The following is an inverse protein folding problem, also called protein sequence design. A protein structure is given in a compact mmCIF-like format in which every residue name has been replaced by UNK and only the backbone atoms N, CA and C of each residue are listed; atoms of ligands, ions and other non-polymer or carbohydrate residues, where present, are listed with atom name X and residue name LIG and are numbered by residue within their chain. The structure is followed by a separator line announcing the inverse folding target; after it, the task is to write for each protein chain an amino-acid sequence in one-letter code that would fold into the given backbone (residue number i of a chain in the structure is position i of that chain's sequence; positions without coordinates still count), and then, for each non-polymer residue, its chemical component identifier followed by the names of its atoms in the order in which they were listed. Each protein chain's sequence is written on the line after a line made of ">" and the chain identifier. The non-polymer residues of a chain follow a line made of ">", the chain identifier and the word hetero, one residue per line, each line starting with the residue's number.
data_IF_223992285908
#
_entry.id   IF_223992285908
#
_cell.length_a   1.000
_cell.length_b   1.000
_cell.length_c   1.000
_cell.angle_alpha   90.00
_cell.angle_beta   90.00
_cell.angle_gamma   90.00
#
_symmetry.space_group_name_H-M   'P 1'
#
loop_
_entity.id
_entity.type
_entity.pdbx_description
1 polymer ?
#
# COMPACT_ATOMS: atom_id res chain seq x y z
N UNK A 1 34.81 6.89 -62.37
CA UNK A 1 33.77 7.84 -62.36
C UNK A 1 33.48 8.05 -61.10
N UNK A 2 33.86 9.43 -60.21
CA UNK A 2 32.93 9.66 -58.81
C UNK A 2 31.57 10.51 -59.16
N UNK A 3 30.75 10.22 -58.35
CA UNK A 3 29.54 11.05 -58.27
C UNK A 3 29.56 10.88 -56.40
N UNK A 4 29.72 12.08 -55.34
CA UNK A 4 29.78 12.69 -54.86
C UNK A 4 28.21 12.68 -54.49
N UNK A 5 27.24 12.50 -53.40
CA UNK A 5 26.14 12.49 -53.22
C UNK A 5 25.80 13.06 -51.30
N UNK A 6 25.45 14.71 -51.63
CA UNK A 6 26.01 15.54 -50.19
C UNK A 6 24.76 15.19 -49.19
N UNK A 7 24.37 14.53 -47.98
CA UNK A 7 22.85 14.60 -47.81
C UNK A 7 22.95 16.47 -46.52
N UNK A 8 21.10 16.86 -47.47
CA UNK A 8 21.02 17.50 -46.97
C UNK A 8 20.58 17.58 -45.07
N UNK A 9 20.76 18.40 -44.36
CA UNK A 9 20.95 18.86 -43.10
C UNK A 9 19.49 19.65 -43.18
N UNK A 10 18.77 18.47 -42.53
CA UNK A 10 17.23 19.19 -42.02
C UNK A 10 17.64 19.65 -40.59
N UNK A 11 17.36 21.04 -39.99
CA UNK A 11 17.16 21.87 -38.94
C UNK A 11 16.19 21.69 -38.23
N UNK A 12 15.71 20.31 -37.30
CA UNK A 12 14.75 20.68 -36.51
C UNK A 12 14.42 21.63 -35.41
N UNK A 13 13.69 22.84 -35.30
CA UNK A 13 13.35 23.99 -34.37
C UNK A 13 12.46 23.15 -33.74
N UNK A 14 13.29 23.27 -32.31
CA UNK A 14 12.19 22.48 -31.07
C UNK A 14 11.50 23.80 -30.66
N UNK A 15 10.45 23.89 -31.26
CA UNK A 15 9.48 24.51 -30.12
C UNK A 15 8.94 24.52 -29.02
N UNK A 16 9.50 24.76 -27.49
CA UNK A 16 8.89 24.74 -26.58
C UNK A 16 8.00 25.22 -26.03
N UNK A 17 7.06 24.78 -25.86
CA UNK A 17 6.12 24.97 -25.43
C UNK A 17 5.32 25.52 -23.93
N UNK A 18 5.90 26.56 -23.23
CA UNK A 18 5.44 26.46 -21.86
C UNK A 18 3.83 26.67 -21.68
N UNK A 19 3.78 25.90 -21.05
CA UNK A 19 2.46 25.59 -20.21
C UNK A 19 2.55 26.30 -18.82
N UNK A 20 1.86 27.51 -18.93
CA UNK A 20 1.39 28.30 -17.45
C UNK A 20 0.73 27.53 -15.87
N UNK A 21 2.00 27.64 -15.28
CA UNK A 21 1.74 26.79 -14.04
C UNK A 21 0.61 27.59 -13.05
N UNK A 22 -0.99 27.05 -12.74
CA UNK A 22 -2.14 27.81 -12.24
C UNK A 22 -1.41 27.88 -10.36
N UNK A 23 -1.20 29.03 -9.94
CA UNK A 23 -1.13 29.11 -8.53
C UNK A 23 -1.97 28.69 -7.60
N UNK A 24 -2.33 27.55 -7.04
CA UNK A 24 -3.05 27.72 -5.48
C UNK A 24 -2.88 28.61 -4.71
N UNK A 25 -4.34 29.28 -4.65
CA UNK A 25 -4.55 30.04 -3.69
C UNK A 25 -4.77 30.06 -2.48
N UNK A 26 -4.16 29.38 -1.36
CA UNK A 26 -4.17 28.79 0.09
C UNK A 26 -5.88 30.47 0.70
N UNK A 27 -6.92 29.99 0.93
CA UNK A 27 -7.87 30.92 1.68
C UNK A 27 -7.36 31.33 3.22
N UNK A 28 -7.17 32.06 3.00
CA UNK A 28 -7.14 33.25 4.71
C UNK A 28 -8.65 33.14 5.39
N UNK A 29 -8.50 32.13 6.28
CA UNK A 29 -9.81 32.55 7.11
C UNK A 29 -9.49 33.70 8.01
N UNK A 30 -9.55 35.08 8.05
CA UNK A 30 -10.16 35.39 8.85
C UNK A 30 -11.94 35.62 9.32
N UNK A 31 -12.58 35.92 10.20
CA UNK A 31 -13.91 35.90 11.14
C UNK A 31 -14.32 35.64 12.58
N UNK A 32 -13.76 37.05 12.55
CA UNK A 32 -14.09 37.37 14.18
C UNK A 32 -15.13 36.55 15.20
N UNK A 33 -15.17 36.09 16.45
CA UNK A 33 -15.81 35.54 17.29
C UNK A 33 -16.68 36.56 17.87
N UNK A 34 -18.09 36.01 18.02
CA UNK A 34 -18.91 36.68 18.94
C UNK A 34 -19.71 35.46 19.79
N UNK A 35 -18.99 35.92 21.29
CA UNK A 35 -19.90 35.18 22.40
C UNK A 35 -21.18 35.68 22.38
N UNK A 36 -21.71 34.54 22.55
CA UNK A 36 -23.58 34.35 23.19
C UNK A 36 -23.35 33.78 24.38
N UNK A 37 -22.95 34.51 25.26
CA UNK A 37 -23.14 33.56 26.82
C UNK A 37 -24.89 33.49 26.91
N UNK A 38 -25.88 32.10 27.26
CA UNK A 38 -27.45 32.00 27.99
C UNK A 38 -26.93 30.96 28.96
N UNK A 39 -27.38 31.42 30.22
CA UNK A 39 -27.63 31.07 31.55
C UNK A 39 -27.87 29.36 31.37
N UNK A 40 -27.69 29.04 32.60
CA UNK A 40 -28.06 28.43 33.55
C UNK A 40 -29.38 28.02 34.02
N UNK A 41 -30.04 26.92 34.25
CA UNK A 41 -30.11 26.67 35.93
C UNK A 41 -30.37 25.23 36.21
N UNK A 42 -29.85 24.75 37.45
CA UNK A 42 -30.37 23.93 38.27
C UNK A 42 -30.96 22.48 38.17
N UNK A 43 -30.28 21.47 38.61
CA UNK A 43 -31.08 20.41 38.81
C UNK A 43 -30.21 19.61 39.65
N UNK A 44 -30.31 20.10 41.04
CA UNK A 44 -30.01 18.99 42.40
C UNK A 44 -30.25 18.18 42.31
N UNK A 45 -30.47 16.84 42.70
CA UNK A 45 -30.76 15.42 43.83
C UNK A 45 -29.63 14.53 44.60
N UNK A 46 -29.69 14.91 45.51
CA UNK A 46 -29.09 14.83 46.66
C UNK A 46 -29.77 13.19 47.29
N UNK A 47 -29.23 11.97 46.95
CA UNK A 47 -29.49 10.70 48.29
C UNK A 47 -28.50 10.56 49.07
N UNK A 48 -28.89 10.64 49.77
CA UNK A 48 -28.40 10.44 51.48
C UNK A 48 -27.64 8.80 52.00
N UNK A 49 -27.00 8.96 52.43
CA UNK A 49 -26.39 8.06 53.27
C UNK A 49 -27.23 6.92 54.00
N UNK A 50 -26.64 6.05 54.49
CA UNK A 50 -27.05 4.68 55.47
C UNK A 50 -25.40 4.33 55.81
N UNK A 51 -24.86 4.87 56.77
CA UNK A 51 -23.56 4.42 57.67
C UNK A 51 -24.39 3.65 58.74
N UNK A 52 -23.86 2.28 58.82
CA UNK A 52 -24.02 1.59 60.23
C UNK A 52 -22.83 1.62 60.59
N UNK A 53 -22.68 1.37 61.95
CA UNK A 53 -20.84 1.38 62.73
C UNK A 53 -20.98 -0.20 63.20
N UNK A 54 -19.21 -0.45 62.90
CA UNK A 54 -18.56 -1.21 63.92
C UNK A 54 -17.00 -0.98 63.37
N UNK A 55 -16.72 -0.64 64.31
CA UNK A 55 -15.31 -0.21 64.70
C UNK A 55 -14.38 -1.42 65.07
N UNK A 56 -13.16 -1.22 64.33
CA UNK A 56 -11.65 -2.10 64.24
C UNK A 56 -10.15 -0.76 63.94
N UNK A 57 -9.87 -0.73 65.08
CA UNK A 57 -9.02 -0.22 65.33
C UNK A 57 -7.80 -0.61 64.27
N UNK A 58 -7.08 -0.06 63.76
CA UNK A 58 -5.60 -0.40 62.99
C UNK A 58 -4.96 0.31 62.20
N UNK A 59 -4.00 0.60 61.84
CA UNK A 59 -2.94 1.62 61.53
C UNK A 59 -3.12 2.41 60.43
N UNK A 60 -2.91 3.47 60.21
CA UNK A 60 -2.79 4.67 58.99
C UNK A 60 -1.86 4.31 58.65
N UNK A 61 -1.41 3.57 57.38
CA UNK A 61 -0.25 3.40 56.31
C UNK A 61 -0.63 4.80 55.17
N UNK A 62 -0.26 5.72 55.05
CA UNK A 62 -0.12 6.93 54.35
C UNK A 62 0.56 6.36 53.15
N UNK A 63 -0.26 5.42 52.13
CA UNK A 63 0.74 5.60 50.92
C UNK A 63 0.38 6.54 50.29
N UNK A 64 1.72 7.58 49.89
CA UNK A 64 1.76 8.43 49.05
C UNK A 64 1.92 8.09 47.64
N UNK A 65 0.82 8.42 47.09
CA UNK A 65 0.61 8.24 45.67
C UNK A 65 1.36 9.37 44.97
N UNK A 66 2.49 8.52 44.48
CA UNK A 66 3.32 9.08 43.66
C UNK A 66 2.90 9.10 42.26
N UNK A 67 2.79 10.57 42.88
CA UNK A 67 2.33 11.64 41.39
C UNK A 67 3.26 11.13 40.03
N UNK A 68 2.75 10.33 38.84
CA UNK A 68 3.19 10.31 37.66
C UNK A 68 3.78 11.13 37.03
N UNK A 69 5.08 11.84 37.04
CA UNK A 69 6.02 12.49 36.61
C UNK A 69 4.77 13.29 35.15
N UNK A 70 4.67 13.93 34.36
CA UNK A 70 3.87 14.34 33.18
C UNK A 70 5.00 13.85 31.84
N UNK A 71 4.22 12.98 31.10
CA UNK A 71 5.09 12.43 30.13
C UNK A 71 5.75 13.52 29.65
N UNK A 72 7.15 13.22 28.99
CA UNK A 72 7.50 14.51 28.01
C UNK A 72 6.77 14.20 26.63
N UNK A 73 7.18 15.96 26.34
CA UNK A 73 6.55 16.14 24.98
C UNK A 73 6.70 14.82 23.80
N UNK A 74 5.72 14.49 23.16
CA UNK A 74 6.29 13.24 22.22
C UNK A 74 7.04 14.40 21.04
N UNK A 75 8.00 14.02 20.59
CA UNK A 75 8.23 14.66 19.25
C UNK A 75 7.69 14.50 18.40
N UNK A 76 7.82 15.34 17.20
CA UNK A 76 6.96 15.24 16.39
C UNK A 76 6.90 14.11 15.75
N UNK A 77 6.08 13.53 14.52
CA UNK A 77 6.52 12.50 13.55
C UNK A 77 6.99 12.69 12.84
N UNK A 78 7.97 12.74 11.71
CA UNK A 78 9.12 12.73 11.22
C UNK A 78 8.59 11.53 10.08
N UNK A 79 8.61 11.89 8.08
CA UNK A 79 9.07 10.83 7.48
C UNK A 79 10.61 10.69 7.07
N UNK A 80 11.17 8.83 7.27
CA UNK A 80 12.10 8.95 6.76
C UNK A 80 12.56 8.57 5.65
N UNK A 81 11.29 8.52 4.51
CA UNK A 81 11.92 8.70 2.76
C UNK A 81 12.26 9.93 2.55
N UNK A 82 13.31 10.02 1.94
CA UNK A 82 13.76 11.22 0.47
C UNK A 82 13.70 11.26 -1.09
N UNK A 83 12.34 11.76 -1.24
CA UNK A 83 11.85 11.57 -2.96
C UNK A 83 13.55 11.74 -3.80
N UNK A 84 14.24 12.00 -3.45
CA UNK A 84 15.45 12.97 -4.22
C UNK A 84 17.03 11.90 -3.97
N UNK A 85 17.04 11.37 -2.61
CA UNK A 85 18.37 10.83 -2.52
C UNK A 85 17.67 9.32 -1.76
N UNK A 86 18.88 8.14 -1.83
CA UNK A 86 18.74 6.91 -1.10
C UNK A 86 18.96 6.92 0.25
N UNK A 87 18.46 6.89 1.33
CA UNK A 87 18.40 6.37 2.37
C UNK A 87 18.83 5.02 2.92
N UNK A 88 19.66 4.50 3.48
CA UNK A 88 20.09 3.80 4.37
C UNK A 88 19.52 3.12 5.25
N UNK A 89 18.54 1.86 5.62
CA UNK A 89 17.76 1.21 6.41
C UNK A 89 18.41 0.14 6.50
N UNK A 90 18.21 -0.54 8.07
CA UNK A 90 18.92 -0.91 8.43
C UNK A 90 17.84 -2.36 9.05
N UNK A 91 18.24 -3.49 8.39
CA UNK A 91 17.48 -5.01 8.16
C UNK A 91 17.41 -5.05 10.34
N UNK A 92 16.15 -5.28 10.52
CA UNK A 92 15.98 -5.58 11.96
C UNK A 92 15.54 -7.14 12.43
N UNK A 93 14.88 -7.73 11.08
CA UNK A 93 14.21 -8.75 11.51
C UNK A 93 13.82 -9.45 10.13
N UNK A 94 13.93 -11.20 10.14
CA UNK A 94 13.19 -11.54 8.60
C UNK A 94 12.44 -12.52 9.62
N UNK A 95 11.20 -12.21 8.93
CA UNK A 95 10.18 -13.62 9.32
C UNK A 95 9.71 -14.39 8.26
N UNK A 96 9.80 -15.52 7.96
CA UNK A 96 9.33 -16.25 6.86
C UNK A 96 7.43 -16.98 6.94
N UNK A 97 7.18 -16.21 5.35
CA UNK A 97 6.06 -16.42 5.29
C UNK A 97 5.50 -17.25 4.47
N UNK A 98 6.33 -17.75 3.50
CA UNK A 98 5.67 -19.22 2.37
C UNK A 98 6.98 -19.93 1.96
N UNK A 99 7.45 -20.72 1.07
CA UNK A 99 8.45 -21.93 1.43
C UNK A 99 9.56 -20.79 0.38
N UNK A 100 8.71 -19.31 -0.12
CA UNK A 100 9.74 -18.30 -1.19
C UNK A 100 9.57 -17.36 -0.95
N UNK A 101 8.99 -17.06 0.13
CA UNK A 101 8.70 -15.40 0.21
C UNK A 101 9.26 -15.02 2.02
N UNK A 102 9.65 -14.02 2.46
CA UNK A 102 9.83 -13.17 3.85
C UNK A 102 9.45 -11.93 3.54
N UNK A 103 8.82 -11.71 4.77
CA UNK A 103 8.71 -10.20 5.92
C UNK A 103 10.30 -9.63 6.13
N UNK A 104 10.58 -8.77 5.35
CA UNK A 104 11.66 -7.80 5.91
C UNK A 104 11.32 -6.85 6.44
N UNK A 105 11.90 -6.66 8.27
CA UNK A 105 11.70 -5.48 9.11
C UNK A 105 12.86 -4.54 9.06
N UNK A 106 12.39 -3.48 8.64
CA UNK A 106 13.67 -2.52 8.60
C UNK A 106 13.42 -1.45 9.80
N UNK A 107 13.93 -1.07 10.57
CA UNK A 107 14.25 -0.12 11.70
C UNK A 107 14.14 1.70 11.05
N UNK A 108 13.59 1.85 11.61
CA UNK A 108 13.18 3.52 11.82
C UNK A 108 13.41 4.25 13.13
N UNK A 109 13.43 5.44 13.48
CA UNK A 109 13.38 5.70 14.94
C UNK A 109 11.84 6.06 15.32
N UNK A 110 11.90 5.93 16.77
CA UNK A 110 10.79 6.17 17.12
C UNK A 110 9.64 6.80 17.00
N UNK A 111 10.08 7.75 16.94
CA UNK A 111 8.75 8.88 16.38
C UNK A 111 9.79 9.50 14.54
N UNK A 112 10.22 8.28 13.68
CA UNK A 112 9.69 8.19 12.29
C UNK A 112 8.57 7.16 12.06
N UNK A 113 8.06 7.25 10.54
CA UNK A 113 7.11 6.66 9.63
C UNK A 113 7.70 6.38 8.01
N UNK A 114 7.43 6.09 7.93
CA UNK A 114 8.32 5.79 6.43
C UNK A 114 8.01 6.85 5.87
N UNK A 115 6.55 7.41 5.40
CA UNK A 115 6.19 8.64 4.69
C UNK A 115 5.44 8.17 3.47
N UNK A 116 5.14 7.38 3.21
CA UNK A 116 4.53 6.95 2.12
C UNK A 116 3.15 7.14 1.76
N UNK A 117 2.57 7.77 0.66
CA UNK A 117 1.16 7.83 0.22
C UNK A 117 0.42 6.02 -0.16
N UNK A 118 -0.46 6.47 -0.19
CA UNK A 118 -1.64 5.07 -0.43
C UNK A 118 -1.23 5.15 -2.42
N UNK A 119 -1.34 3.62 -2.49
CA UNK A 119 -0.81 3.60 -4.10
C UNK A 119 0.73 3.86 -4.48
N UNK A 120 1.62 3.87 -3.23
CA UNK A 120 3.08 4.59 -3.69
C UNK A 120 3.49 3.05 -3.73
N UNK A 121 4.65 3.08 -4.43
CA UNK A 121 6.00 2.25 -3.89
C UNK A 121 7.19 2.82 -3.56
N UNK A 122 8.52 2.05 -3.79
CA UNK A 122 9.64 2.94 -3.58
C UNK A 122 11.06 2.09 -4.11
N UNK A 123 11.74 2.93 -4.99
CA UNK A 123 12.84 1.85 -4.78
C UNK A 123 14.14 1.66 -4.17
N UNK A 124 14.56 0.54 -4.20
CA UNK A 124 15.62 0.25 -3.75
C UNK A 124 16.51 -0.36 -4.77
N UNK A 125 17.60 -0.08 -3.75
CA UNK A 125 19.20 0.28 -4.44
C UNK A 125 20.55 -1.08 -3.71
N UNK A 126 21.04 -2.22 -4.44
CA UNK A 126 22.53 -2.18 -4.11
C UNK A 126 23.77 -2.50 -4.63
N UNK A 127 24.87 -2.35 -4.87
CA UNK A 127 25.83 -2.65 -5.96
C UNK A 127 26.22 -4.29 -5.77
N UNK A 128 26.53 -4.55 -7.01
CA UNK A 128 27.09 -5.79 -7.13
C UNK A 128 28.21 -5.64 -7.37
N UNK A 129 29.21 -6.83 -7.23
CA UNK A 129 30.28 -7.16 -6.84
C UNK A 129 31.12 -6.24 -8.46
N UNK A 130 30.40 -6.33 -9.10
CA UNK A 130 31.27 -5.39 -10.63
C UNK A 130 30.99 -3.93 -10.12
N UNK A 131 30.30 -3.37 -9.29
CA UNK A 131 30.07 -2.28 -9.33
C UNK A 131 28.60 -1.48 -10.00
N UNK A 132 28.05 -2.73 -10.69
CA UNK A 132 27.01 -1.87 -11.49
C UNK A 132 25.72 -2.07 -10.27
N UNK A 133 24.75 -0.78 -10.02
CA UNK A 133 23.95 -0.45 -9.32
C UNK A 133 23.09 -1.58 -9.92
N UNK A 134 21.74 -2.17 -9.22
CA UNK A 134 20.58 -3.10 -9.01
C UNK A 134 19.67 -2.11 -8.34
N UNK A 135 18.46 -1.63 -9.00
CA UNK A 135 17.82 -1.08 -8.58
C UNK A 135 16.07 -1.34 -8.99
N UNK A 136 15.23 -2.08 -8.63
CA UNK A 136 14.21 -2.69 -8.23
C UNK A 136 13.30 -1.69 -7.26
N UNK A 137 11.58 -1.51 -8.10
CA UNK A 137 10.63 -1.06 -7.04
C UNK A 137 10.18 -2.10 -5.99
N UNK A 138 9.59 -1.67 -4.69
CA UNK A 138 8.62 -3.01 -3.84
C UNK A 138 7.89 -1.60 -3.04
N UNK A 139 6.81 -2.46 -3.12
CA UNK A 139 5.65 -1.72 -1.98
C UNK A 139 6.32 -2.18 -1.02
N UNK A 140 5.46 -1.22 0.52
CA UNK A 140 5.88 -1.70 1.42
C UNK A 140 4.91 -1.58 1.92
N UNK A 141 4.77 -2.87 3.16
CA UNK A 141 3.20 -3.83 3.06
C UNK A 141 2.63 -3.46 4.81
N UNK A 142 3.86 -3.24 5.61
CA UNK A 142 3.53 -2.37 6.78
C UNK A 142 2.47 -1.08 6.64
N UNK A 143 1.64 -0.34 7.76
CA UNK A 143 0.82 0.31 7.88
C UNK A 143 1.22 1.41 7.41
N UNK A 144 1.04 2.78 6.31
CA UNK A 144 1.76 3.93 6.32
C UNK A 144 1.96 4.79 7.54
N UNK A 145 1.18 4.56 8.72
CA UNK A 145 1.03 5.43 10.05
C UNK A 145 2.23 4.79 10.68
N UNK A 146 2.47 3.56 10.51
CA UNK A 146 3.46 2.53 11.52
C UNK A 146 4.42 3.93 11.79
N UNK A 147 4.95 3.83 13.16
CA UNK A 147 6.52 4.31 13.36
C UNK A 147 7.21 3.01 13.96
N UNK A 148 8.96 3.87 13.73
CA UNK A 148 9.70 2.54 14.49
C UNK A 148 10.15 1.79 13.57
N UNK A 149 9.22 1.08 12.64
CA UNK A 149 9.60 0.18 11.50
C UNK A 149 8.56 0.59 10.36
N UNK A 150 9.15 -0.13 8.90
CA UNK A 150 8.09 -0.39 8.15
C UNK A 150 8.89 -2.06 7.15
N UNK A 151 8.03 -2.85 6.48
CA UNK A 151 8.31 -4.19 6.39
C UNK A 151 8.49 -4.31 5.11
N UNK A 152 9.08 -5.10 4.22
CA UNK A 152 8.93 -5.24 2.66
C UNK A 152 8.49 -7.15 2.73
N UNK A 153 7.46 -7.45 2.42
CA UNK A 153 6.91 -8.93 1.52
C UNK A 153 7.75 -9.24 0.49
N UNK A 154 8.47 -9.89 0.34
CA UNK A 154 9.59 -10.49 -1.05
C UNK A 154 9.66 -11.56 -1.24
N UNK A 155 9.14 -11.80 -2.26
CA UNK A 155 9.06 -13.21 -2.82
C UNK A 155 10.55 -13.49 -3.80
N UNK A 156 11.44 -14.49 -3.52
CA UNK A 156 12.72 -15.03 -3.98
C UNK A 156 11.96 -15.75 -5.52
N UNK A 157 12.90 -14.87 -6.27
CA UNK A 157 13.05 -15.47 -7.56
C UNK A 157 14.16 -15.78 -8.03
N UNK A 158 14.63 -17.01 -8.33
CA UNK A 158 15.62 -17.48 -8.76
C UNK A 158 16.34 -17.08 -9.96
N UNK A 159 17.62 -15.98 -9.76
CA UNK A 159 17.99 -14.90 -10.94
C UNK A 159 17.52 -13.99 -10.72
N UNK A 160 16.76 -13.41 -10.19
CA UNK A 160 16.37 -12.32 -9.70
C UNK A 160 17.29 -11.37 -8.52
N UNK A 161 18.05 -10.77 -9.68
CA UNK A 161 19.53 -10.07 -8.66
C UNK A 161 19.02 -9.18 -7.30
N UNK A 162 17.75 -8.48 -6.73
CA UNK A 162 17.21 -8.06 -6.42
C UNK A 162 17.00 -8.89 -5.10
N UNK A 163 16.49 -9.57 -5.19
CA UNK A 163 15.32 -10.95 -4.55
C UNK A 163 16.40 -11.47 -3.76
N UNK A 164 17.31 -11.99 -4.50
CA UNK A 164 18.36 -12.96 -3.88
C UNK A 164 19.15 -11.78 -2.81
N UNK A 165 19.35 -10.72 -3.24
CA UNK A 165 20.11 -10.04 -2.57
C UNK A 165 19.28 -10.10 -1.00
N UNK A 166 18.16 -8.99 -1.36
CA UNK A 166 17.39 -9.08 0.53
C UNK A 166 17.56 -10.34 1.13
N UNK A 167 17.32 -11.45 0.06
CA UNK A 167 16.84 -12.96 0.89
C UNK A 167 18.32 -13.61 1.75
N UNK A 168 19.56 -13.01 1.06
CA UNK A 168 20.50 -13.42 1.84
C UNK A 168 21.42 -12.14 3.05
N UNK A 169 20.68 -11.09 3.00
CA UNK A 169 20.37 -10.42 4.18
C UNK A 169 20.46 -10.51 5.34
N UNK A 170 20.98 -10.39 6.39
CA UNK A 170 20.90 -10.83 7.88
C UNK A 170 21.17 -9.40 8.95
N UNK A 171 20.01 -9.59 9.67
CA UNK A 171 19.66 -8.21 11.04
C UNK A 171 21.00 -7.56 11.02
N UNK A 172 21.21 -6.32 10.79
CA UNK A 172 22.41 -5.24 10.77
C UNK A 172 23.02 -5.23 9.16
N UNK A 173 22.12 -5.69 8.37
CA UNK A 173 22.52 -5.23 7.07
C UNK A 173 21.51 -4.06 6.87
N UNK A 174 22.06 -3.31 5.35
CA UNK A 174 21.66 -2.22 5.20
C UNK A 174 20.95 -2.35 3.67
N UNK A 175 20.19 -1.93 3.57
CA UNK A 175 19.08 -1.80 2.57
C UNK A 175 19.02 0.10 1.68
N UNK A 176 19.74 0.25 0.44
CA UNK A 176 19.31 1.51 0.22
C UNK A 176 17.99 1.99 -0.24
N UNK A 177 17.27 2.90 0.09
CA UNK A 177 15.70 3.02 -0.51
C UNK A 177 15.51 4.28 -0.50
N UNK A 178 14.72 4.37 -1.87
CA UNK A 178 14.17 6.08 -2.29
C UNK A 178 12.95 6.10 -2.16
N UNK A 179 12.12 6.80 -1.79
CA UNK A 179 11.02 7.46 -2.23
C UNK A 179 10.41 8.21 -1.66
N UNK A 180 8.74 8.55 -1.40
CA UNK A 180 8.05 7.90 -2.51
C UNK A 180 7.93 8.20 -3.77
N UNK A 181 7.26 6.97 -4.26
CA UNK A 181 7.11 7.14 -5.56
C UNK A 181 5.31 6.94 -6.02
N UNK A 182 4.57 8.02 -5.71
CA UNK A 182 3.26 8.17 -6.39
C UNK A 182 2.76 7.09 -7.51
N UNK A 183 2.08 6.37 -7.41
CA UNK A 183 1.40 5.50 -8.89
C UNK A 183 0.18 5.66 -9.10
N UNK A 184 -0.85 6.02 -8.14
CA UNK A 184 -2.15 6.24 -8.48
C UNK A 184 -2.93 6.72 -7.35
N UNK A 185 -2.70 8.39 -6.99
CA UNK A 185 -3.36 9.18 -5.92
C UNK A 185 -4.67 8.81 -5.73
N UNK A 186 -5.31 8.17 -4.51
CA UNK A 186 -6.61 7.78 -4.17
C UNK A 186 -7.15 8.74 -3.22
N UNK A 187 -8.32 9.40 -3.21
CA UNK A 187 -8.63 9.67 -2.53
C UNK A 187 -10.11 9.34 -1.83
N UNK A 188 -10.53 9.23 -0.77
CA UNK A 188 -11.84 8.36 0.10
C UNK A 188 -13.44 8.61 -1.53
N UNK A 189 -13.51 7.89 -1.22
CA UNK A 189 -14.86 7.73 -2.46
C UNK A 189 -14.69 7.50 -3.73
N UNK A 190 -13.08 7.85 -3.94
CA UNK A 190 -12.92 8.53 -5.42
C UNK A 190 -13.91 7.39 -6.33
N UNK A 191 -13.68 5.99 -6.28
CA UNK A 191 -14.00 4.93 -6.80
C UNK A 191 -15.36 4.05 -6.11
N UNK A 192 -16.50 3.95 -6.77
CA UNK A 192 -17.57 3.15 -6.03
C UNK A 192 -17.83 2.05 -5.81
N UNK A 193 -16.68 1.45 -6.48
CA UNK A 193 -15.80 -0.44 -6.59
C UNK A 193 -14.26 -0.33 -7.36
N UNK A 194 -13.59 -1.20 -6.48
CA UNK A 194 -12.41 -1.39 -7.02
C UNK A 194 -12.11 -3.01 -7.53
N UNK A 195 -11.68 -3.30 -8.53
CA UNK A 195 -11.68 -4.58 -9.11
C UNK A 195 -10.06 -5.08 -8.80
N UNK A 196 -9.46 -5.68 -8.38
CA UNK A 196 -7.81 -6.08 -8.14
C UNK A 196 -7.95 -7.48 -8.86
N UNK A 197 -6.59 -7.47 -9.77
CA UNK A 197 -6.23 -8.99 -9.99
C UNK A 197 -4.80 -8.57 -9.75
N UNK A 198 -4.38 -9.74 -8.80
CA UNK A 198 -2.91 -9.90 -8.18
C UNK A 198 -2.09 -10.84 -8.96
N UNK A 199 -1.08 -11.58 -9.07
CA UNK A 199 -0.47 -12.13 -9.08
C UNK A 199 0.97 -12.54 -8.29
N UNK A 200 1.10 -13.71 -7.76
CA UNK A 200 2.04 -13.73 -6.96
C UNK A 200 2.88 -12.23 -5.90
N UNK A 201 3.85 -12.11 -6.26
CA UNK A 201 4.48 -10.89 -5.46
C UNK A 201 3.63 -9.99 -5.47
N UNK A 202 2.79 -10.04 -6.54
CA UNK A 202 1.54 -8.51 -7.26
C UNK A 202 0.97 -8.16 -6.08
N UNK A 203 0.55 -9.11 -5.34
CA UNK A 203 -0.22 -8.75 -4.07
C UNK A 203 -0.04 -7.38 -3.46
N UNK A 204 1.27 -6.85 -3.34
CA UNK A 204 2.08 -6.24 -2.25
C UNK A 204 1.26 -4.59 -2.62
N UNK A 205 1.15 -3.78 -3.97
CA UNK A 205 0.85 -2.57 -4.23
C UNK A 205 -1.25 -2.98 -3.83
N UNK A 206 -1.84 -4.00 -4.10
CA UNK A 206 -2.92 -4.27 -3.79
C UNK A 206 -3.41 -4.77 -2.09
N UNK A 207 -2.75 -5.01 -1.78
CA UNK A 207 -2.43 -5.09 0.07
C UNK A 207 -2.20 -3.34 0.86
N UNK A 208 -1.60 -2.78 0.04
CA UNK A 208 -1.21 -1.53 0.88
C UNK A 208 -2.41 -0.85 0.70
N UNK A 209 -2.76 -0.83 -0.72
CA UNK A 209 -4.60 0.32 -1.23
C UNK A 209 -5.68 -0.52 -0.29
N UNK A 210 -5.86 -2.13 -0.29
CA UNK A 210 -6.83 -2.31 0.91
C UNK A 210 -6.78 -1.90 2.12
N UNK A 211 -5.54 -1.99 3.04
CA UNK A 211 -5.56 -1.57 3.95
C UNK A 211 -5.73 0.15 3.96
N UNK A 212 -5.40 0.82 3.42
CA UNK A 212 -5.76 2.25 3.67
C UNK A 212 -7.36 2.30 3.59
N UNK A 213 -7.71 1.43 2.24
CA UNK A 213 -9.44 2.14 1.95
C UNK A 213 -10.09 1.66 2.66
N UNK A 214 -9.85 0.79 3.60
CA UNK A 214 -10.56 -0.37 4.82
C UNK A 214 -10.69 0.52 6.18
N UNK A 215 -9.26 0.88 6.69
CA UNK A 215 -8.93 1.48 7.27
C UNK A 215 -9.58 3.03 7.56
N UNK A 216 -9.84 3.32 6.48
CA UNK A 216 -11.08 4.64 5.83
C UNK A 216 -12.72 4.63 6.52
N UNK A 217 -13.14 4.41 7.85
CA UNK A 217 -14.48 4.56 7.97
C UNK A 217 -15.22 5.62 6.84
N UNK A 218 -14.75 6.50 6.63
CA UNK A 218 -15.63 6.96 5.64
C UNK A 218 -15.77 6.98 4.25
N UNK A 219 -14.72 5.50 3.80
CA UNK A 219 -14.84 5.29 2.78
C UNK A 219 -15.72 4.28 2.58
N UNK A 220 -16.09 3.99 1.10
CA UNK A 220 -17.29 3.02 1.13
C UNK A 220 -17.14 2.43 0.07
N UNK A 221 -15.78 2.43 -0.96
CA UNK A 221 -15.18 1.55 -1.94
C UNK A 221 -15.80 0.05 -1.33
N UNK A 222 -15.82 -0.59 -2.44
CA UNK A 222 -16.18 -1.65 -2.47
C UNK A 222 -15.08 -2.47 -3.53
N UNK A 223 -14.51 -3.46 -2.50
CA UNK A 223 -12.92 -4.02 -3.41
C UNK A 223 -13.35 -5.84 -3.56
N UNK A 224 -12.99 -5.73 -4.78
CA UNK A 224 -12.75 -7.67 -5.40
C UNK A 224 -11.72 -7.97 -5.55
N UNK A 225 -10.89 -8.89 -4.74
CA UNK A 225 -9.45 -9.35 -5.25
C UNK A 225 -9.43 -10.42 -5.23
N UNK A 226 -9.36 -10.66 -7.06
CA UNK A 226 -8.75 -11.96 -7.47
C UNK A 226 -7.29 -12.16 -7.62
N UNK A 227 -6.63 -13.66 -6.69
CA UNK A 227 -5.71 -13.26 -6.25
C UNK A 227 -4.66 -14.76 -6.71
N UNK A 228 -4.15 -14.72 -8.02
CA UNK A 228 -3.59 -16.07 -8.45
C UNK A 228 -2.38 -16.32 -7.89
N UNK A 229 -2.27 -17.89 -7.52
CA UNK A 229 -0.82 -18.39 -6.99
C UNK A 229 -0.66 -19.68 -7.22
N UNK A 230 0.66 -19.93 -7.36
CA UNK A 230 0.84 -21.45 -8.02
C UNK A 230 0.13 -22.65 -7.14
N UNK A 231 0.52 -22.45 -6.05
CA UNK A 231 -0.52 -23.61 -4.70
C UNK A 231 -0.96 -22.83 -3.89
N UNK A 232 -1.75 -23.55 -2.70
CA UNK A 232 -2.12 -22.90 -1.50
C UNK A 232 -1.12 -22.29 -0.76
N UNK A 233 0.11 -22.97 -0.54
CA UNK A 233 1.13 -22.62 -0.05
C UNK A 233 1.97 -21.27 -0.54
N UNK A 234 1.95 -20.84 -1.66
CA UNK A 234 2.55 -19.86 -2.03
C UNK A 234 1.65 -18.30 -2.15
N UNK A 235 0.73 -18.92 -1.53
CA UNK A 235 -0.30 -17.04 -1.35
C UNK A 235 -0.16 -16.55 -0.15
N UNK A 236 0.85 -15.99 -0.47
CA UNK A 236 1.17 -14.32 0.24
C UNK A 236 0.22 -13.42 1.07
N UNK A 237 0.22 -13.32 2.33
CA UNK A 237 -0.61 -12.58 3.44
C UNK A 237 -1.69 -13.36 3.25
N UNK A 238 -2.06 -14.59 3.14
CA UNK A 238 -3.47 -15.10 3.37
C UNK A 238 -4.22 -14.82 4.33
N UNK A 239 -3.83 -14.63 5.82
CA UNK A 239 -3.99 -14.98 7.02
C UNK A 239 -4.98 -13.44 6.97
N UNK A 240 -3.31 -12.36 6.91
CA UNK A 240 -4.32 -11.04 6.55
C UNK A 240 -5.49 -10.49 5.96
N UNK A 241 -5.30 -11.03 4.71
CA UNK A 241 -6.45 -10.46 3.77
C UNK A 241 -7.70 -11.02 4.42
N UNK A 242 -7.58 -12.67 4.65
CA UNK A 242 -8.80 -13.50 5.64
C UNK A 242 -9.52 -12.57 6.25
N UNK A 243 -8.88 -11.87 7.27
CA UNK A 243 -8.90 -11.07 8.56
C UNK A 243 -9.45 -10.00 8.31
N UNK A 244 -9.33 -9.21 7.00
CA UNK A 244 -9.46 -8.08 6.47
C UNK A 244 -10.94 -8.35 5.49
N UNK A 245 -11.31 -9.47 4.83
CA UNK A 245 -12.30 -9.66 4.28
C UNK A 245 -13.40 -10.08 5.63
N UNK A 246 -13.22 -10.84 6.63
CA UNK A 246 -13.90 -11.23 7.79
C UNK A 246 -14.58 -9.83 8.39
N UNK A 247 -13.76 -8.97 8.90
CA UNK A 247 -13.92 -7.79 9.18
C UNK A 247 -14.52 -6.72 8.54
N UNK A 248 -14.79 -7.00 7.20
CA UNK A 248 -15.25 -5.95 5.71
C UNK A 248 -16.47 -6.70 5.25
N UNK A 249 -17.18 -7.51 5.30
CA UNK A 249 -17.70 -8.62 4.33
C UNK A 249 -18.25 -7.73 3.44
N UNK A 250 -18.99 -6.45 4.01
CA UNK A 250 -19.55 -5.86 2.65
C UNK A 250 -18.85 -5.21 1.15
N UNK A 251 -17.59 -4.88 1.93
CA UNK A 251 -16.66 -3.81 1.24
C UNK A 251 -15.33 -4.78 0.72
N UNK A 252 -14.94 -5.75 1.11
CA UNK A 252 -13.81 -6.17 0.65
C UNK A 252 -14.20 -7.85 0.49
N UNK A 253 -13.82 -8.15 -0.52
CA UNK A 253 -13.85 -10.00 -0.84
C UNK A 253 -12.67 -10.27 -1.22
N UNK A 254 -12.35 -11.52 -1.53
CA UNK A 254 -10.77 -12.19 -1.92
C UNK A 254 -11.46 -13.74 -2.73
N UNK A 255 -10.75 -13.74 -3.66
CA UNK A 255 -11.10 -15.11 -4.65
C UNK A 255 -9.40 -15.35 -4.85
N UNK A 256 -9.55 -16.56 -3.97
CA UNK A 256 -7.80 -17.06 -4.47
C UNK A 256 -8.08 -18.19 -5.47
N UNK A 257 -7.02 -17.78 -6.88
CA UNK A 257 -6.60 -18.75 -7.73
C UNK A 257 -5.67 -19.49 -7.45
N UNK A 258 -5.45 -20.91 -7.38
CA UNK A 258 -4.42 -21.56 -8.21
C UNK A 258 -3.83 -22.38 -9.04
N UNK A 259 -2.79 -22.41 -9.75
CA UNK A 259 -2.65 -22.97 -11.13
C UNK A 259 -3.28 -24.49 -11.75
N UNK A 260 -2.84 -25.67 -10.41
CA UNK A 260 -3.43 -26.55 -10.49
C UNK A 260 -4.75 -26.86 -9.47
N UNK A 261 -5.23 -27.76 -9.19
CA UNK A 261 -6.51 -28.08 -8.37
C UNK A 261 -5.21 -29.45 -7.86
N UNK A 262 -5.58 -28.91 -6.08
CA UNK A 262 -4.65 -30.03 -5.24
C UNK A 262 -5.53 -30.26 -4.12
N UNK A 263 -5.41 -32.03 -3.35
CA UNK A 263 -6.81 -32.39 -2.60
C UNK A 263 -7.25 -31.34 -1.43
N UNK A 264 -8.21 -31.20 -1.33
CA UNK A 264 -9.11 -30.13 -0.15
C UNK A 264 -9.15 -28.69 -0.91
N UNK A 265 -8.85 -28.25 -1.97
CA UNK A 265 -8.93 -27.23 -2.74
C UNK A 265 -10.37 -26.93 -3.29
N UNK A 266 -11.14 -26.08 -2.56
CA UNK A 266 -12.52 -26.12 -2.98
C UNK A 266 -12.52 -24.78 -3.72
N UNK A 267 -11.65 -23.94 -3.82
CA UNK A 267 -11.64 -22.72 -5.36
C UNK A 267 -10.90 -22.52 -6.12
N UNK A 268 -11.44 -21.78 -6.97
CA UNK A 268 -10.96 -21.77 -8.93
C UNK A 268 -9.22 -22.44 -8.90
N UNK A 269 -9.39 -22.32 -9.97
CA UNK A 269 -8.19 -23.40 -10.51
C UNK A 269 -7.79 -22.84 -11.66
N UNK A 270 -6.43 -22.99 -12.20
CA UNK A 270 -6.45 -22.35 -13.68
C UNK A 270 -5.90 -20.98 -13.46
N UNK A 271 -5.87 -20.09 -15.09
CA UNK A 271 -5.73 -19.02 -15.28
C UNK A 271 -6.75 -17.65 -15.23
N UNK A 272 -6.78 -16.76 -14.84
CA UNK A 272 -7.60 -15.58 -14.50
C UNK A 272 -8.50 -15.71 -16.04
N UNK A 273 -9.58 -16.30 -16.18
CA UNK A 273 -9.68 -15.93 -17.56
C UNK A 273 -10.88 -15.00 -17.23
N UNK A 274 -11.71 -13.91 -18.57
CA UNK A 274 -12.78 -13.72 -18.27
C UNK A 274 -14.09 -13.69 -17.70
N UNK A 275 -14.36 -15.19 -17.87
CA UNK A 275 -15.51 -15.62 -17.29
C UNK A 275 -15.10 -15.56 -15.61
N UNK A 276 -13.47 -15.77 -15.01
CA UNK A 276 -13.61 -16.31 -13.51
C UNK A 276 -13.60 -14.54 -13.27
N UNK A 277 -12.79 -13.54 -14.24
CA UNK A 277 -13.23 -11.68 -13.51
C UNK A 277 -14.91 -11.75 -13.46
N UNK A 278 -15.75 -11.90 -14.54
CA UNK A 278 -17.12 -11.86 -14.25
C UNK A 278 -17.87 -12.17 -13.63
N UNK A 279 -17.46 -13.88 -12.71
CA UNK A 279 -18.20 -14.29 -11.76
C UNK A 279 -17.68 -13.75 -10.11
N UNK A 280 -16.70 -12.88 -10.55
CA UNK A 280 -16.12 -13.22 -8.71
C UNK A 280 -15.87 -11.73 -8.63
N UNK A 281 -15.70 -10.70 -9.86
CA UNK A 281 -15.59 -9.13 -9.44
C UNK A 281 -17.11 -8.75 -10.44
N UNK A 282 -18.28 -9.28 -9.78
CA UNK A 282 -19.19 -8.20 -10.85
C UNK A 282 -19.46 -7.03 -10.96
N UNK A 283 -18.70 -5.90 -9.95
CA UNK A 283 -18.63 -4.46 -10.62
C UNK A 283 -17.96 -4.13 -11.71
N UNK A 284 -17.23 -5.50 -12.21
CA UNK A 284 -15.86 -4.73 -13.33
C UNK A 284 -16.68 -4.19 -14.50
N UNK A 285 -16.39 -3.43 -14.83
CA UNK A 285 -17.13 -2.39 -16.14
C UNK A 285 -17.91 -1.38 -16.23
N UNK A 286 -18.46 -1.53 -14.68
CA UNK A 286 -19.34 -0.84 -14.02
C UNK A 286 -19.14 0.90 -14.09
N UNK A 287 -19.80 1.94 -14.24
CA UNK A 287 -19.88 3.51 -14.55
C UNK A 287 -18.83 4.13 -13.26
N UNK A 288 -18.63 3.70 -12.54
CA UNK A 288 -17.08 4.55 -11.65
C UNK A 288 -16.33 3.14 -10.68
N UNK A 289 -16.10 1.76 -11.50
CA UNK A 289 -14.91 0.64 -11.46
C UNK A 289 -14.02 1.25 -11.69
N UNK A 290 -13.08 1.16 -10.85
CA UNK A 290 -11.55 0.98 -11.07
C UNK A 290 -10.99 -0.12 -10.97
N UNK A 291 -9.87 -0.72 -12.19
CA UNK A 291 -9.15 -1.62 -12.03
C UNK A 291 -8.25 -2.02 -12.02
N UNK A 292 -7.20 -2.41 -10.69
CA UNK A 292 -5.76 -2.44 -10.59
C UNK A 292 -5.73 -4.19 -11.33
N UNK A 293 -4.18 -4.05 -11.78
CA UNK A 293 -3.63 -5.24 -12.32
C UNK A 293 -1.98 -5.23 -11.53
N UNK A 294 -1.54 -6.44 -11.09
CA UNK A 294 0.09 -6.31 -10.88
C UNK A 294 -0.11 -7.69 -10.73
N UNK A 295 1.27 -8.01 -11.58
CA UNK A 295 1.77 -9.81 -11.52
C UNK A 295 3.06 -9.97 -12.13
N UNK A 296 2.87 -11.74 -12.41
CA UNK A 296 4.24 -11.65 -13.48
C UNK A 296 3.55 -11.79 -14.41
N UNK A 297 4.72 -11.01 -15.29
CA UNK A 297 4.59 -10.56 -17.12
C UNK A 297 3.76 -11.79 -17.89
N UNK A 298 3.66 -12.92 -18.14
CA UNK A 298 2.75 -14.01 -18.73
C UNK A 298 1.17 -13.68 -18.27
N UNK A 299 0.86 -13.40 -17.14
CA UNK A 299 -0.75 -13.12 -16.41
C UNK A 299 -1.01 -11.74 -17.01
N UNK A 300 -0.07 -10.68 -16.78
CA UNK A 300 -0.11 -9.46 -17.22
C UNK A 300 -0.44 -9.07 -18.79
N UNK A 301 0.24 -10.29 -19.69
CA UNK A 301 0.22 -10.36 -20.88
C UNK A 301 -1.51 -10.70 -21.06
N UNK A 302 -1.89 -11.52 -20.76
CA UNK A 302 -2.85 -12.56 -20.66
C UNK A 302 -4.26 -11.61 -20.44
N UNK A 303 -3.92 -10.90 -19.30
CA UNK A 303 -5.22 -10.17 -18.62
C UNK A 303 -5.30 -9.12 -18.95
N UNK A 304 -4.40 -7.70 -18.70
CA UNK A 304 -4.62 -7.01 -19.08
C UNK A 304 -3.89 -5.98 -19.79
N UNK A 305 -2.62 -6.88 -20.91
CA UNK A 305 -1.97 -6.25 -21.56
C UNK A 305 -0.37 -5.77 -21.02
N UNK A 306 0.51 -5.72 -21.18
CA UNK A 306 1.84 -5.29 -21.02
C UNK A 306 1.71 -3.91 -20.74
N UNK A 307 2.75 -3.77 -20.11
CA UNK A 307 3.45 -2.59 -19.90
C UNK A 307 3.94 -1.45 -20.57
N UNK A 308 3.41 -0.33 -21.16
CA UNK A 308 5.01 0.03 -22.74
C UNK A 308 6.43 0.71 -22.09
N UNK A 309 6.62 1.10 -23.24
CA UNK A 309 8.08 1.58 -22.80
C UNK A 309 8.34 2.62 -21.52
N UNK A 310 9.16 2.53 -20.81
CA UNK A 310 9.77 3.69 -19.55
C UNK A 310 8.57 3.16 -18.73
N UNK A 311 7.88 2.08 -18.47
CA UNK A 311 6.80 2.37 -17.66
C UNK A 311 5.68 2.57 -17.72
N UNK A 312 5.00 2.87 -18.99
CA UNK A 312 3.83 3.58 -19.02
C UNK A 312 2.56 2.41 -19.24
N UNK A 313 1.40 3.07 -18.91
CA UNK A 313 0.72 1.99 -18.71
C UNK A 313 0.32 0.73 -20.03
N UNK A 314 0.64 1.27 -21.35
CA UNK A 314 0.56 0.70 -22.75
C UNK A 314 -1.04 0.66 -22.47
N UNK A 315 -1.35 0.16 -23.70
CA UNK A 315 -2.34 -0.41 -24.06
C UNK A 315 -3.70 -1.67 -22.93
N UNK A 316 -4.37 -1.56 -22.67
CA UNK A 316 -5.37 -3.01 -22.46
C UNK A 316 -5.65 -3.99 -23.56
N UNK A 317 -5.16 -5.12 -23.14
CA UNK A 317 -5.45 -6.06 -23.88
C UNK A 317 -6.29 -7.40 -23.01
N UNK A 318 -5.98 -8.62 -23.67
CA UNK A 318 -6.37 -10.17 -23.04
C UNK A 318 -7.92 -9.49 -22.46
N UNK A 319 -7.64 -10.54 -21.06
CA UNK A 319 -9.42 -10.97 -20.49
C UNK A 319 -9.95 -8.99 -20.46
N UNK A 320 -9.49 -8.23 -19.95
CA UNK A 320 -9.79 -6.98 -19.64
C UNK A 320 -10.49 -6.44 -20.95
N UNK A 321 -9.69 -6.29 -22.15
CA UNK A 321 -10.17 -5.95 -23.17
C UNK A 321 -11.07 -6.35 -23.79
N UNK A 322 -11.24 -7.68 -23.47
CA UNK A 322 -12.50 -8.85 -24.16
C UNK A 322 -14.52 -8.70 -23.00
N UNK A 323 -13.71 -7.62 -21.96
CA UNK A 323 -14.35 -7.03 -21.23
C UNK A 323 -15.25 -5.82 -21.50
N UNK A 324 -14.07 -5.21 -22.69
CA UNK A 324 -14.61 -3.88 -23.03
C UNK A 324 -13.94 -2.87 -22.55
N UNK A 325 -12.87 -3.07 -21.82
CA UNK A 325 -12.22 -2.33 -20.79
C UNK A 325 -11.22 -1.51 -21.66
N UNK A 326 -11.09 -0.21 -20.77
CA UNK A 326 -10.21 1.16 -21.87
C UNK A 326 -8.76 1.20 -20.88
N UNK A 327 -8.13 2.14 -20.89
CA UNK A 327 -6.75 2.62 -20.38
C UNK A 327 -7.50 3.68 -19.37
N UNK A 328 -8.79 4.26 -19.24
CA UNK A 328 -9.45 4.45 -18.77
C UNK A 328 -9.99 3.56 -17.37
N UNK A 329 -10.12 2.86 -17.54
CA UNK A 329 -10.93 1.72 -16.60
C UNK A 329 -9.80 1.29 -15.85
N UNK A 330 -8.90 0.76 -16.27
CA UNK A 330 -7.55 0.08 -15.82
C UNK A 330 -6.55 0.79 -15.17
N UNK A 331 -5.55 0.08 -14.89
CA UNK A 331 -4.54 0.79 -14.01
C UNK A 331 -3.47 -0.44 -13.35
N UNK A 332 -2.33 -0.38 -14.41
CA UNK A 332 -1.11 -1.20 -14.01
C UNK A 332 0.11 -1.16 -13.23
N UNK A 333 0.20 -1.91 -11.98
CA UNK A 333 1.20 -1.56 -10.72
C UNK A 333 2.36 -1.77 -11.59
#
# INVERSE_FOLDING_TARGET
>A
MLHLINPLRTSVRSVVSTVPRRAYSTPTKSGSSKLVTVGLPFGAAAIAAYAYFSGSLGGASTAEAKAAAPAAPKKPVTSALDPNAFVDFKLKSVEKLTPNTSRFIFELEDNQKLGLDVASCVVTKFAKEDGKPVIRPYTPTSDADLTGSFDFVIKRYEGGPMSMHVHNMKPGDVLAVKGPISKYPIATNQHESITMIAGGSGITPMFQVVNELLKDKEDKTKINLIFANVTPADIILKEELDTLAKANPDRFKVTYVIDKAVDDWTGPTGYVTTELIKKHAPEVGSKNNKVFVCGPPPMMKTVSGTKGPNFTQGEVDGALKELGLTSEHVFKF
#
